data_IF_633370711734
#
_entry.id   IF_633370711734
#
_cell.length_a   1.000
_cell.length_b   1.000
_cell.length_c   1.000
_cell.angle_alpha   90.00
_cell.angle_beta   90.00
_cell.angle_gamma   90.00
#
_symmetry.space_group_name_H-M   'P 1'
#
loop_
_entity.id
_entity.type
_entity.pdbx_description
1 polymer ?
#
# COMPACT_ATOMS: atom_id res chain seq x y z
N UNK A 1 -51.83 26.39 -9.86
CA UNK A 1 -51.11 25.45 -10.77
C UNK A 1 -49.11 25.39 -9.71
N UNK A 2 -49.77 25.64 -8.51
CA UNK A 2 -48.58 25.99 -7.30
C UNK A 2 -47.89 24.33 -6.37
N UNK A 3 -48.65 23.74 -6.44
CA UNK A 3 -48.56 22.24 -5.78
C UNK A 3 -48.44 21.06 -6.22
N UNK A 4 -48.88 20.91 -7.89
CA UNK A 4 -48.41 19.98 -8.52
C UNK A 4 -47.19 19.75 -9.22
N UNK A 5 -46.52 20.88 -9.12
CA UNK A 5 -45.64 21.16 -9.63
C UNK A 5 -43.70 20.94 -8.69
N UNK A 6 -44.35 21.12 -7.78
CA UNK A 6 -43.69 20.87 -6.51
C UNK A 6 -42.93 19.27 -6.15
N UNK A 7 -44.59 18.30 -6.10
CA UNK A 7 -44.16 16.88 -6.06
C UNK A 7 -43.78 15.75 -7.32
N UNK A 8 -43.31 16.52 -9.19
CA UNK A 8 -42.86 16.02 -9.72
C UNK A 8 -41.54 16.45 -9.07
N UNK A 9 -40.45 17.55 -8.80
CA UNK A 9 -39.47 17.47 -8.51
C UNK A 9 -38.71 16.79 -6.95
N UNK A 10 -39.92 16.97 -6.20
CA UNK A 10 -39.69 15.86 -5.23
C UNK A 10 -39.42 14.67 -5.63
N UNK A 11 -39.58 13.77 -6.56
CA UNK A 11 -39.72 12.33 -7.16
C UNK A 11 -38.37 12.20 -8.09
N UNK A 12 -37.70 13.16 -8.30
CA UNK A 12 -36.67 13.46 -9.28
C UNK A 12 -35.32 12.99 -8.08
N UNK A 13 -35.36 13.41 -6.52
CA UNK A 13 -34.62 13.52 -5.90
C UNK A 13 -34.01 12.29 -5.24
N UNK A 14 -34.73 11.18 -4.99
CA UNK A 14 -34.38 9.76 -4.33
C UNK A 14 -33.66 8.93 -5.59
N UNK A 15 -33.33 9.21 -6.46
CA UNK A 15 -32.49 8.38 -7.58
C UNK A 15 -31.01 9.03 -6.86
N UNK A 16 -30.91 10.23 -5.79
CA UNK A 16 -29.08 10.25 -5.87
C UNK A 16 -28.63 9.27 -4.22
N UNK A 17 -27.44 8.84 -4.75
CA UNK A 17 -26.83 7.99 -3.72
C UNK A 17 -26.98 6.43 -3.40
N UNK A 18 -26.87 5.50 -4.37
CA UNK A 18 -26.64 4.45 -3.89
C UNK A 18 -25.10 4.79 -4.04
N UNK A 19 -24.30 4.41 -3.44
CA UNK A 19 -22.89 4.70 -3.01
C UNK A 19 -22.53 2.97 -3.51
N UNK A 20 -22.67 2.50 -4.46
CA UNK A 20 -22.15 1.04 -5.07
C UNK A 20 -21.39 1.36 -6.59
N UNK A 21 -20.26 0.99 -7.09
CA UNK A 21 -19.52 1.93 -7.86
C UNK A 21 -20.34 1.32 -8.95
N UNK A 22 -20.50 2.64 -10.33
CA UNK A 22 -21.32 3.08 -10.76
C UNK A 22 -20.90 1.86 -12.26
N UNK A 23 -21.78 1.53 -12.76
CA UNK A 23 -21.94 0.85 -14.24
C UNK A 23 -20.67 1.32 -14.86
N UNK A 24 -20.59 2.62 -14.97
CA UNK A 24 -19.31 2.93 -16.06
C UNK A 24 -18.21 2.82 -15.30
N UNK A 25 -18.04 3.58 -14.34
CA UNK A 25 -16.83 2.78 -13.47
C UNK A 25 -15.86 1.61 -13.65
N UNK A 26 -16.58 0.22 -13.32
CA UNK A 26 -16.57 -1.20 -13.54
C UNK A 26 -16.20 -1.20 -14.96
N UNK A 27 -17.02 -0.50 -15.57
CA UNK A 27 -16.44 -1.05 -17.05
C UNK A 27 -15.13 -0.04 -18.17
N UNK A 28 -14.68 1.41 -17.05
CA UNK A 28 -13.89 1.36 -17.68
C UNK A 28 -12.56 0.56 -17.06
N UNK A 29 -12.65 0.11 -15.90
CA UNK A 29 -11.30 -0.73 -14.97
C UNK A 29 -11.16 -1.76 -15.97
N UNK A 30 -11.97 -2.91 -16.61
CA UNK A 30 -12.26 -3.76 -17.23
C UNK A 30 -11.48 -3.35 -18.53
N UNK A 31 -11.46 -2.14 -18.86
CA UNK A 31 -11.09 -1.99 -20.36
C UNK A 31 -10.03 -1.32 -20.29
N UNK A 32 -9.42 -0.71 -19.21
CA UNK A 32 -8.07 -0.61 -18.81
C UNK A 32 -6.78 -2.13 -18.62
N UNK A 33 -7.61 -2.72 -17.53
CA UNK A 33 -6.84 -3.82 -17.70
C UNK A 33 -6.56 -4.52 -18.73
N UNK A 34 -7.28 -4.90 -19.80
CA UNK A 34 -7.00 -5.31 -21.01
C UNK A 34 -6.35 -4.78 -21.92
N UNK A 35 -6.51 -3.41 -21.51
CA UNK A 35 -5.16 -2.37 -22.34
C UNK A 35 -3.52 -2.79 -21.51
N UNK A 36 -4.02 -3.27 -20.34
CA UNK A 36 -2.50 -3.68 -19.55
C UNK A 36 -1.88 -4.92 -19.86
N UNK A 37 -3.08 -5.52 -19.48
CA UNK A 37 -2.85 -7.10 -19.84
C UNK A 37 -1.53 -7.34 -21.48
N UNK A 38 -2.40 -6.97 -22.07
CA UNK A 38 -1.76 -6.97 -23.47
C UNK A 38 -0.36 -6.30 -23.39
N UNK A 39 0.01 -5.38 -22.48
CA UNK A 39 1.25 -4.79 -22.52
C UNK A 39 2.08 -5.47 -21.84
N UNK A 40 1.83 -5.69 -20.71
CA UNK A 40 2.83 -6.50 -19.74
C UNK A 40 2.53 -8.05 -19.54
N UNK A 41 2.18 -8.50 -20.88
CA UNK A 41 2.03 -10.08 -20.91
C UNK A 41 1.30 -11.30 -19.33
N UNK A 42 0.73 -10.16 -18.44
CA UNK A 42 0.18 -11.01 -17.04
C UNK A 42 -1.29 -10.57 -16.93
N UNK A 43 -1.71 -11.40 -16.20
CA UNK A 43 -3.33 -10.82 -15.47
C UNK A 43 -2.78 -9.58 -14.84
N UNK A 44 -4.10 -8.62 -15.42
CA UNK A 44 -4.22 -7.26 -14.62
C UNK A 44 -5.45 -7.42 -14.00
N UNK A 45 -5.26 -7.02 -12.38
CA UNK A 45 -6.63 -6.73 -11.98
C UNK A 45 -6.65 -5.14 -11.32
N UNK A 46 -7.47 -4.22 -11.55
CA UNK A 46 -7.29 -3.43 -10.80
C UNK A 46 -8.79 -2.75 -9.93
N UNK A 47 -8.34 -2.64 -8.30
CA UNK A 47 -9.60 -2.33 -7.76
C UNK A 47 -8.64 -1.15 -7.13
N UNK A 48 -9.54 0.56 -8.00
CA UNK A 48 -9.64 1.65 -7.51
C UNK A 48 -7.46 1.88 -8.06
N UNK A 49 -6.90 2.18 -6.71
CA UNK A 49 -5.79 2.88 -6.67
C UNK A 49 -4.81 1.19 -6.42
N UNK A 50 -5.83 0.31 -6.37
CA UNK A 50 -4.79 -0.81 -6.50
C UNK A 50 -4.74 -1.75 -7.38
N UNK A 51 -3.61 -1.90 -8.22
CA UNK A 51 -3.42 -3.22 -8.75
C UNK A 51 -2.51 -3.92 -8.60
N UNK A 52 -2.65 -5.49 -9.55
CA UNK A 52 -2.95 -6.51 -8.96
C UNK A 52 -1.74 -7.53 -10.50
N UNK A 53 -0.96 -7.87 -10.50
CA UNK A 53 -0.49 -8.08 -11.74
C UNK A 53 -0.08 -9.48 -11.33
N UNK A 54 -0.26 -10.34 -12.16
CA UNK A 54 0.10 -12.17 -12.03
C UNK A 54 0.44 -12.58 -13.40
N UNK A 55 1.94 -12.47 -13.37
CA UNK A 55 3.10 -13.03 -14.38
C UNK A 55 2.29 -14.69 -15.07
N UNK A 56 2.96 -14.93 -15.96
CA UNK A 56 2.86 -16.34 -16.39
C UNK A 56 3.81 -17.40 -15.64
N UNK A 57 4.30 -16.93 -15.06
CA UNK A 57 5.32 -17.84 -14.01
C UNK A 57 4.63 -17.80 -12.46
N UNK A 58 3.24 -17.36 -12.77
CA UNK A 58 2.44 -18.02 -11.20
C UNK A 58 2.48 -16.34 -10.09
N UNK A 59 3.73 -16.07 -10.14
CA UNK A 59 4.23 -14.05 -8.95
C UNK A 59 3.30 -13.61 -9.16
N UNK A 60 2.70 -12.98 -8.42
CA UNK A 60 1.79 -11.80 -7.93
C UNK A 60 2.29 -10.76 -7.35
N UNK A 61 2.57 -9.63 -8.00
CA UNK A 61 2.78 -8.33 -7.58
C UNK A 61 1.56 -7.42 -7.54
N UNK A 62 1.29 -6.62 -6.37
CA UNK A 62 -0.04 -6.00 -5.89
C UNK A 62 1.34 -4.69 -5.90
N UNK A 63 0.47 -3.79 -6.66
CA UNK A 63 1.16 -1.51 -6.41
C UNK A 63 -0.01 -1.15 -6.05
N UNK A 64 0.42 0.13 -5.44
CA UNK A 64 -0.63 0.78 -4.45
C UNK A 64 -1.65 0.50 -4.18
N UNK A 65 -2.47 1.04 -3.09
CA UNK A 65 -3.81 1.09 -2.19
C UNK A 65 -3.39 1.90 -0.92
N UNK A 66 -3.72 1.95 0.02
CA UNK A 66 -3.59 2.49 1.16
C UNK A 66 -3.79 1.85 2.37
N UNK A 67 -3.94 0.25 2.37
CA UNK A 67 -4.18 -0.42 4.01
C UNK A 67 -2.49 -0.94 4.04
N UNK A 68 -2.40 -1.80 4.97
CA UNK A 68 -1.40 -2.52 5.84
C UNK A 68 -1.47 -3.28 5.30
N UNK A 69 -0.74 -4.15 4.48
CA UNK A 69 -0.77 -5.36 3.87
C UNK A 69 -0.72 -6.79 4.34
N UNK A 70 -1.59 -7.44 4.69
CA UNK A 70 -1.48 -8.39 6.01
C UNK A 70 -0.95 -10.41 4.95
N UNK A 71 -0.41 -9.97 3.30
CA UNK A 71 -0.51 -11.12 2.45
C UNK A 71 1.37 -11.02 2.23
N UNK A 72 1.60 -12.36 1.83
CA UNK A 72 3.18 -12.54 1.12
C UNK A 72 4.03 -11.79 1.87
N UNK A 73 5.73 -11.19 1.54
CA UNK A 73 6.38 -10.76 2.72
C UNK A 73 5.77 -9.62 3.69
N UNK A 74 4.62 -8.99 3.17
CA UNK A 74 3.73 -7.82 4.02
C UNK A 74 3.37 -8.65 5.38
N UNK A 75 3.20 -9.87 5.42
CA UNK A 75 3.19 -10.16 6.39
C UNK A 75 4.22 -10.50 7.67
N UNK A 76 5.05 -10.64 7.26
CA UNK A 76 6.21 -10.55 8.29
C UNK A 76 6.59 -9.04 8.75
N UNK A 77 6.02 -8.30 8.38
CA UNK A 77 6.49 -7.03 8.67
C UNK A 77 5.21 -6.20 9.77
N UNK A 78 6.10 -5.64 11.18
CA UNK A 78 4.85 -5.71 12.15
C UNK A 78 4.42 -4.27 11.95
N UNK A 79 3.13 -4.32 12.19
CA UNK A 79 2.56 -3.24 11.65
C UNK A 79 2.82 -1.73 12.01
N UNK A 80 2.83 -0.36 11.53
CA UNK A 80 3.08 0.52 12.03
C UNK A 80 1.93 1.41 11.71
N UNK A 81 1.48 2.29 12.98
CA UNK A 81 -0.04 2.67 12.64
C UNK A 81 0.12 4.67 12.32
N UNK A 82 -0.43 4.88 11.09
CA UNK A 82 0.05 5.97 10.25
C UNK A 82 -1.15 6.02 9.26
N UNK A 83 -0.79 7.24 8.24
CA UNK A 83 -1.80 6.99 7.12
C UNK A 83 -0.41 6.39 6.04
N UNK A 84 -0.96 5.10 5.56
CA UNK A 84 -0.33 4.10 4.70
C UNK A 84 -0.71 5.32 3.33
N UNK A 85 -0.04 5.79 2.21
CA UNK A 85 -0.29 6.72 1.16
C UNK A 85 0.29 5.21 0.06
N UNK A 86 1.51 4.72 0.21
CA UNK A 86 1.64 3.51 -1.02
C UNK A 86 2.21 2.21 -0.01
N UNK A 87 1.41 1.02 -1.05
CA UNK A 87 2.27 -0.18 -1.04
C UNK A 87 2.67 -1.10 -2.47
N UNK A 88 3.38 -1.58 -2.29
CA UNK A 88 4.16 -2.52 -3.25
C UNK A 88 4.10 -4.24 -2.44
N UNK A 89 3.44 -4.98 -2.71
CA UNK A 89 3.77 -6.17 -2.27
C UNK A 89 3.73 -7.56 -3.00
N UNK A 90 5.13 -8.38 -2.99
CA UNK A 90 4.93 -9.56 -3.72
C UNK A 90 5.50 -10.47 -2.22
N UNK A 91 5.54 -11.75 -2.86
CA UNK A 91 6.78 -12.54 -2.08
C UNK A 91 8.32 -12.67 -1.77
N UNK A 92 8.85 -11.36 -2.95
CA UNK A 92 10.08 -11.46 -2.85
C UNK A 92 10.17 -10.18 -2.13
N UNK A 93 9.40 -9.15 -2.46
CA UNK A 93 8.96 -7.55 -2.01
C UNK A 93 8.36 -6.84 -1.37
N UNK A 94 8.69 -6.26 -0.42
CA UNK A 94 7.45 -5.01 0.27
C UNK A 94 8.21 -3.70 0.52
N UNK A 95 7.01 -2.88 0.00
CA UNK A 95 7.33 -1.45 0.29
C UNK A 95 6.29 -0.75 0.84
N UNK A 96 6.23 -0.10 1.79
CA UNK A 96 4.95 0.51 2.17
C UNK A 96 5.58 2.18 2.63
N UNK A 97 4.93 2.95 2.38
CA UNK A 97 5.26 4.45 2.24
C UNK A 97 4.10 4.95 3.62
N UNK A 98 4.18 5.60 4.82
CA UNK A 98 3.41 5.79 5.65
C UNK A 98 3.91 7.43 6.26
N UNK A 99 2.70 8.34 5.63
CA UNK A 99 3.06 9.65 6.11
C UNK A 99 2.39 10.06 7.48
N UNK A 100 2.93 11.12 8.20
CA UNK A 100 2.28 11.61 9.46
C UNK A 100 2.96 11.26 10.49
N UNK A 101 4.04 10.43 10.44
CA UNK A 101 4.60 9.49 11.63
C UNK A 101 5.64 10.32 12.52
N UNK A 102 5.12 10.74 14.00
CA UNK A 102 6.10 11.66 14.67
C UNK A 102 7.67 11.17 14.61
N UNK A 103 8.66 11.37 15.02
CA UNK A 103 10.03 11.11 15.41
C UNK A 103 9.61 10.05 16.81
N UNK A 104 9.12 10.46 17.45
CA UNK A 104 9.42 9.39 19.12
C UNK A 104 8.13 8.27 18.66
N UNK A 105 7.43 8.01 17.51
CA UNK A 105 6.47 6.94 17.34
C UNK A 105 7.76 5.83 16.26
N UNK A 106 8.58 6.80 15.29
CA UNK A 106 9.16 6.20 14.37
C UNK A 106 10.54 5.27 15.20
N UNK A 107 10.80 5.89 16.34
CA UNK A 107 11.90 5.41 17.29
C UNK A 107 11.35 4.78 17.93
N UNK A 108 10.36 4.45 18.65
CA UNK A 108 9.62 3.18 19.07
C UNK A 108 9.31 1.83 18.23
N UNK A 109 8.99 2.01 17.01
CA UNK A 109 8.86 1.22 16.02
C UNK A 109 9.82 0.50 15.52
N UNK A 110 10.92 1.12 15.67
CA UNK A 110 12.41 0.72 15.54
C UNK A 110 13.16 -0.68 16.15
N UNK A 111 12.26 -0.50 17.50
CA UNK A 111 12.27 -0.80 18.99
C UNK A 111 11.76 -2.29 18.13
N UNK A 112 9.96 -2.10 17.90
CA UNK A 112 9.38 -3.14 18.00
C UNK A 112 9.65 -4.04 16.73
N UNK A 113 10.62 -3.62 15.37
CA UNK A 113 10.84 -4.43 14.23
C UNK A 113 12.23 -5.35 14.91
N UNK A 114 13.00 -4.77 15.82
CA UNK A 114 14.04 -5.80 16.83
C UNK A 114 13.92 -6.71 17.54
N UNK A 115 12.63 -6.87 17.92
CA UNK A 115 11.74 -7.59 19.24
C UNK A 115 10.72 -8.22 17.87
N UNK A 116 10.22 -8.19 16.73
CA UNK A 116 9.93 -9.09 15.51
C UNK A 116 11.31 -10.16 14.81
N UNK A 117 12.31 -10.05 15.12
CA UNK A 117 13.22 -10.62 14.82
C UNK A 117 14.48 -9.59 13.68
N UNK A 118 14.34 -8.29 12.99
CA UNK A 118 15.17 -7.88 12.45
C UNK A 118 16.23 -7.10 13.50
N UNK A 119 16.86 -8.00 13.59
CA UNK A 119 18.16 -7.56 14.65
C UNK A 119 19.33 -8.40 14.22
N UNK A 120 19.54 -8.63 13.28
CA UNK A 120 20.79 -9.07 12.82
C UNK A 120 21.22 -8.02 11.90
N UNK A 121 22.48 -7.70 11.54
CA UNK A 121 23.57 -7.33 10.69
C UNK A 121 23.07 -5.59 10.44
N UNK A 122 22.95 -5.07 11.83
CA UNK A 122 22.17 -4.40 11.92
C UNK A 122 23.27 -2.90 11.45
N UNK A 123 23.01 -2.15 11.07
CA UNK A 123 22.96 -0.49 10.42
C UNK A 123 22.29 0.45 10.98
N UNK A 124 22.85 1.23 11.56
CA UNK A 124 22.16 2.95 11.81
C UNK A 124 22.63 4.08 11.01
N UNK A 125 22.37 4.83 10.65
CA UNK A 125 22.16 6.51 9.95
C UNK A 125 21.00 7.23 10.44
N UNK A 126 21.73 8.76 10.92
CA UNK A 126 20.97 9.78 11.27
C UNK A 126 21.79 10.64 10.74
N UNK A 127 21.21 11.65 10.32
CA UNK A 127 21.33 12.85 10.14
C UNK A 127 20.25 14.01 10.48
N UNK A 128 20.35 15.26 10.25
CA UNK A 128 19.33 16.16 10.46
C UNK A 128 17.65 16.22 9.62
N UNK A 129 18.53 15.66 8.77
CA UNK A 129 16.75 15.19 7.34
C UNK A 129 16.38 13.40 7.55
N UNK A 130 17.34 13.16 7.83
CA UNK A 130 17.47 11.28 7.94
C UNK A 130 17.46 10.49 8.81
N UNK A 131 16.60 9.73 8.96
CA UNK A 131 17.19 8.47 9.62
C UNK A 131 16.91 6.91 9.34
N UNK A 132 17.39 6.71 9.19
CA UNK A 132 17.72 5.03 8.56
C UNK A 132 18.02 3.86 10.01
N UNK A 133 17.25 2.67 9.89
CA UNK A 133 17.31 1.64 10.84
C UNK A 133 17.69 0.49 9.37
N UNK A 134 18.55 -0.42 9.13
CA UNK A 134 18.74 -1.60 8.47
C UNK A 134 19.23 -2.82 9.18
N UNK A 135 18.22 -3.87 8.83
CA UNK A 135 18.85 -5.30 9.68
C UNK A 135 18.19 -6.13 9.03
N UNK A 136 18.09 -7.74 8.95
CA UNK A 136 17.75 -8.52 8.81
C UNK A 136 17.64 -9.34 9.55
N UNK A 137 16.80 -10.44 9.32
CA UNK A 137 16.09 -11.58 10.26
C UNK A 137 16.73 -12.67 9.94
N UNK A 138 16.30 -14.00 10.77
CA UNK A 138 16.61 -15.33 10.55
C UNK A 138 15.96 -15.68 9.50
N UNK A 139 15.18 -15.21 8.59
CA UNK A 139 14.87 -15.48 7.56
C UNK A 139 15.31 -15.21 6.13
N UNK A 140 16.41 -14.73 6.10
CA UNK A 140 17.28 -13.92 5.64
C UNK A 140 16.34 -12.93 4.74
N UNK A 141 15.67 -12.05 5.26
CA UNK A 141 14.85 -11.29 4.52
C UNK A 141 15.88 -9.99 5.10
N UNK A 142 16.12 -9.26 4.05
CA UNK A 142 16.46 -7.63 4.38
C UNK A 142 15.65 -7.05 4.64
N UNK A 143 15.69 -5.88 5.37
CA UNK A 143 15.06 -4.99 6.18
C UNK A 143 15.63 -3.52 6.08
N UNK A 144 14.90 -2.60 5.84
CA UNK A 144 14.80 -1.20 5.86
C UNK A 144 13.84 -0.43 6.51
N UNK A 145 14.01 0.39 7.35
CA UNK A 145 13.05 1.47 7.44
C UNK A 145 13.88 3.16 7.44
N UNK A 146 13.53 3.78 6.30
CA UNK A 146 14.04 5.81 6.50
C UNK A 146 13.08 6.11 6.59
N UNK A 147 12.94 7.13 7.86
CA UNK A 147 12.28 8.02 8.19
C UNK A 147 13.24 9.70 7.38
N UNK A 148 11.91 10.02 7.26
CA UNK A 148 12.23 11.92 7.03
C UNK A 148 11.72 12.67 7.89
N UNK A 149 12.70 13.27 8.47
CA UNK A 149 12.27 14.29 9.44
C UNK A 149 10.93 15.50 8.87
N UNK A 150 11.69 15.96 7.86
CA UNK A 150 10.92 16.99 7.25
C UNK A 150 9.96 16.99 7.00
N UNK A 151 9.27 15.51 6.15
CA UNK A 151 7.81 15.34 6.18
C UNK A 151 7.51 14.82 7.06
N UNK A 152 8.03 14.06 8.00
CA UNK A 152 7.53 13.03 8.95
C UNK A 152 6.41 11.80 8.09
N UNK A 153 7.80 11.62 7.15
CA UNK A 153 7.14 10.28 6.55
C UNK A 153 8.25 8.80 6.74
N UNK A 154 7.64 7.85 6.77
CA UNK A 154 8.58 6.71 6.51
C UNK A 154 8.32 5.45 5.27
N UNK A 155 9.68 5.24 5.31
CA UNK A 155 9.26 4.55 4.09
C UNK A 155 9.93 2.92 4.55
N UNK A 156 9.27 1.97 4.60
CA UNK A 156 9.32 0.64 4.96
C UNK A 156 10.11 -0.08 3.56
N UNK A 157 11.05 -0.96 3.49
CA UNK A 157 11.43 -1.90 2.42
C UNK A 157 11.36 -3.40 3.45
N UNK A 158 10.97 -3.92 2.77
CA UNK A 158 11.72 -5.11 3.19
C UNK A 158 12.13 -6.49 1.68
N UNK A 159 12.87 -7.25 1.74
CA UNK A 159 13.05 -7.83 0.63
C UNK A 159 13.92 -9.47 1.01
N UNK A 160 13.44 -10.69 0.19
CA UNK A 160 14.30 -11.93 -0.03
C UNK A 160 15.28 -11.41 -1.06
N UNK A 161 17.09 -11.77 -0.29
CA UNK A 161 18.10 -11.75 -1.31
C UNK A 161 17.84 -12.75 -2.51
N UNK A 162 18.19 -12.68 -3.28
CA UNK A 162 17.55 -14.22 -4.58
C UNK A 162 19.08 -14.82 -3.96
N UNK A 163 18.99 -15.79 -4.13
CA UNK A 163 19.72 -16.97 -3.66
C UNK A 163 20.02 -17.41 -5.49
#
# INVERSE_FOLDING_TARGET
MKKTLIFCFALFLVFTLTGCKSPSEAAAEKVSEKILEGATGGKVDLDGEKATIKTEDGSVVSFGGNEWPSDKLGEDIPKLNGKVTYVANSDAMCMIIIEGVKAGEFEKYVEKVKDAGFNQNEMNYSDNSTKTYMASNAKDIAFQLTYMVDTEEVSITAGKNEK
#
